data_IF_724692477522
#
_entry.id   IF_724692477522
#
_cell.length_a   1.000
_cell.length_b   1.000
_cell.length_c   1.000
_cell.angle_alpha   90.00
_cell.angle_beta   90.00
_cell.angle_gamma   90.00
#
_symmetry.space_group_name_H-M   'P 1'
#
loop_
_entity.id
_entity.type
_entity.pdbx_description
1 polymer ?
#
# COMPACT_ATOMS: atom_id res chain seq x y z
N UNK A 1 -8.45 -3.08 12.44
CA UNK A 1 -7.49 -4.49 13.06
C UNK A 1 -7.29 -3.35 14.64
N UNK A 2 -6.46 -2.82 14.78
CA UNK A 2 -5.80 -2.31 15.61
C UNK A 2 -7.31 -2.08 17.19
N UNK A 3 -7.94 -1.36 16.47
CA UNK A 3 -9.15 -0.81 17.69
C UNK A 3 -10.26 -2.31 17.45
N UNK A 4 -10.02 -3.22 16.57
CA UNK A 4 -10.71 -4.35 17.10
C UNK A 4 -10.16 -5.40 18.26
N UNK A 5 -8.89 -5.08 17.78
CA UNK A 5 -7.93 -6.01 18.99
C UNK A 5 -7.51 -5.31 20.23
N UNK A 6 -7.82 -4.36 20.48
CA UNK A 6 -8.19 -3.06 21.57
C UNK A 6 -9.54 -3.58 22.40
N UNK A 7 -10.70 -3.84 21.50
CA UNK A 7 -12.02 -4.50 21.87
C UNK A 7 -12.33 -5.53 22.54
N UNK A 8 -11.41 -6.65 21.85
CA UNK A 8 -11.33 -7.93 22.39
C UNK A 8 -10.20 -7.96 23.55
N UNK A 9 -9.51 -7.48 23.87
CA UNK A 9 -8.53 -7.61 24.94
C UNK A 9 -9.43 -6.87 25.57
N UNK A 10 -10.12 -5.70 25.63
CA UNK A 10 -10.78 -5.16 26.89
C UNK A 10 -11.60 -6.14 27.18
N UNK A 11 -12.58 -7.03 26.80
CA UNK A 11 -13.35 -7.85 26.45
C UNK A 11 -13.25 -8.94 27.63
N UNK A 12 -12.10 -9.34 27.09
CA UNK A 12 -11.26 -10.77 28.26
C UNK A 12 -9.86 -10.40 28.19
N UNK A 13 -8.98 -9.96 29.19
CA UNK A 13 -7.50 -9.93 29.40
C UNK A 13 -6.51 -11.28 29.28
N UNK A 14 -7.48 -12.80 29.44
CA UNK A 14 -6.77 -13.92 28.94
C UNK A 14 -6.58 -13.93 26.93
N UNK A 15 -7.53 -13.20 26.35
CA UNK A 15 -7.28 -12.84 24.45
C UNK A 15 -6.38 -12.64 24.27
N UNK A 16 -5.21 -13.16 24.15
CA UNK A 16 -3.47 -13.47 24.06
C UNK A 16 -3.29 -13.75 22.44
N UNK A 17 -2.10 -13.60 21.59
CA UNK A 17 -2.07 -13.76 20.36
C UNK A 17 -0.49 -14.16 20.75
N UNK A 18 -0.33 -16.40 20.62
CA UNK A 18 1.15 -16.38 20.77
C UNK A 18 2.17 -15.55 20.24
N UNK A 19 3.29 -15.02 20.54
CA UNK A 19 3.85 -14.47 20.21
C UNK A 19 4.67 -15.27 19.33
N UNK A 20 4.62 -16.72 18.87
CA UNK A 20 5.44 -16.55 17.47
C UNK A 20 4.02 -16.54 16.15
N UNK A 21 3.14 -16.14 16.61
CA UNK A 21 2.15 -16.27 15.60
C UNK A 21 2.32 -14.29 14.93
N UNK A 22 2.01 -13.56 15.77
CA UNK A 22 2.13 -12.13 15.81
C UNK A 22 3.47 -11.77 14.60
N UNK A 23 4.90 -12.62 15.11
CA UNK A 23 6.24 -12.48 14.73
C UNK A 23 6.24 -13.33 13.29
N UNK A 24 5.54 -14.02 12.97
CA UNK A 24 5.47 -14.19 11.88
C UNK A 24 4.68 -13.75 10.95
N UNK A 25 3.06 -13.25 11.31
CA UNK A 25 2.71 -11.69 10.81
C UNK A 25 3.36 -10.70 10.20
N UNK A 26 4.57 -10.43 11.50
CA UNK A 26 4.81 -9.39 11.08
C UNK A 26 6.34 -9.43 9.87
N UNK A 27 6.66 -10.55 10.31
CA UNK A 27 7.62 -10.61 9.08
C UNK A 27 7.02 -11.09 8.07
N UNK A 28 6.07 -11.81 7.53
CA UNK A 28 4.94 -11.76 6.25
C UNK A 28 4.71 -10.53 5.78
N UNK A 29 4.12 -9.71 6.87
CA UNK A 29 3.60 -8.40 6.13
C UNK A 29 4.70 -7.46 5.85
N UNK A 30 5.94 -7.06 6.38
CA UNK A 30 6.77 -6.55 6.26
C UNK A 30 7.74 -7.17 4.69
N UNK A 31 7.73 -8.14 4.47
CA UNK A 31 8.39 -9.19 3.64
C UNK A 31 7.16 -8.72 2.30
N UNK A 32 6.15 -8.76 2.29
CA UNK A 32 5.44 -8.67 1.07
C UNK A 32 5.34 -7.22 0.78
N UNK A 33 5.88 -6.13 1.74
CA UNK A 33 5.68 -5.01 1.31
C UNK A 33 7.10 -4.66 0.77
N UNK A 34 8.09 -5.32 1.03
CA UNK A 34 9.47 -5.00 0.61
C UNK A 34 9.64 -5.87 -0.62
N UNK A 35 8.92 -6.70 -1.36
CA UNK A 35 8.23 -7.31 -2.51
C UNK A 35 8.21 -6.42 -3.33
N UNK A 36 7.00 -5.49 -2.94
CA UNK A 36 6.02 -4.96 -4.06
C UNK A 36 7.07 -3.79 -4.11
N UNK A 37 6.92 -3.08 -3.14
CA UNK A 37 7.88 -1.66 -3.24
C UNK A 37 9.06 -2.20 -4.10
N UNK A 38 10.14 -2.48 -4.18
CA UNK A 38 11.35 -2.83 -4.37
C UNK A 38 11.74 -1.98 -5.86
N UNK A 39 10.47 -2.82 -6.56
CA UNK A 39 11.13 -2.55 -8.18
C UNK A 39 10.91 -0.79 -8.27
N UNK A 40 9.57 -0.33 -7.83
CA UNK A 40 9.50 0.49 -8.27
C UNK A 40 10.61 2.11 -7.09
N UNK A 41 11.03 1.10 -6.47
CA UNK A 41 12.35 1.86 -5.43
C UNK A 41 13.26 2.01 -6.37
N UNK A 42 13.92 0.97 -7.08
CA UNK A 42 14.75 1.20 -7.59
C UNK A 42 15.18 1.79 -9.35
N UNK A 43 13.42 1.71 -9.38
CA UNK A 43 13.49 2.16 -10.64
C UNK A 43 13.18 3.98 -10.37
N UNK A 44 12.61 4.05 -9.61
CA UNK A 44 12.20 5.96 -8.95
C UNK A 44 13.82 6.46 -8.41
N UNK A 45 14.78 5.66 -7.73
CA UNK A 45 16.19 5.67 -7.29
C UNK A 45 17.21 6.35 -8.97
N UNK A 46 16.41 5.31 -9.96
CA UNK A 46 17.55 5.86 -11.16
C UNK A 46 17.29 6.75 -11.79
N UNK A 47 15.99 7.72 -11.70
CA UNK A 47 15.30 8.96 -12.38
C UNK A 47 15.11 9.91 -11.48
N UNK A 48 15.46 10.16 -10.60
CA UNK A 48 15.25 11.08 -9.32
C UNK A 48 15.78 11.07 -8.55
N UNK A 49 16.23 9.95 -8.12
CA UNK A 49 16.73 9.09 -6.61
C UNK A 49 17.24 10.26 -5.46
N UNK A 50 18.41 10.81 -5.92
CA UNK A 50 19.14 11.74 -5.22
C UNK A 50 18.38 12.73 -4.43
N UNK A 51 17.35 13.31 -5.14
CA UNK A 51 16.55 14.57 -4.61
C UNK A 51 15.73 13.51 -3.77
N UNK A 52 15.15 12.96 -4.37
CA UNK A 52 13.73 11.78 -3.87
C UNK A 52 14.66 11.43 -2.49
N UNK A 53 15.50 10.71 -2.49
CA UNK A 53 16.21 9.90 -1.17
C UNK A 53 16.59 11.04 -0.26
N UNK A 54 16.91 12.39 -0.46
CA UNK A 54 17.54 13.85 0.24
C UNK A 54 16.18 14.40 1.04
N UNK A 55 14.97 14.46 0.15
CA UNK A 55 13.90 14.81 0.70
C UNK A 55 13.51 14.09 1.53
N UNK A 56 13.48 12.71 1.36
CA UNK A 56 13.05 11.61 2.72
C UNK A 56 13.82 11.50 3.79
N UNK A 57 15.01 11.56 3.90
CA UNK A 57 15.76 11.71 4.81
C UNK A 57 15.57 13.16 5.33
N UNK A 58 15.78 14.16 5.36
CA UNK A 58 15.21 15.49 5.90
C UNK A 58 14.31 15.48 6.72
N UNK A 59 13.11 15.14 5.84
CA UNK A 59 11.86 14.68 6.86
C UNK A 59 12.06 13.44 7.51
N UNK A 60 12.79 12.45 7.92
CA UNK A 60 12.88 11.52 8.81
C UNK A 60 13.86 12.53 9.91
N UNK A 61 14.36 13.28 9.68
CA UNK A 61 15.75 14.23 10.61
C UNK A 61 14.56 14.86 11.32
N UNK A 62 13.59 15.47 10.85
CA UNK A 62 12.94 16.91 10.81
C UNK A 62 11.69 16.46 12.15
N UNK A 63 10.97 15.15 11.62
CA UNK A 63 9.85 14.49 12.20
C UNK A 63 10.77 13.44 13.63
N UNK A 64 11.89 13.27 13.55
CA UNK A 64 12.48 13.16 14.90
C UNK A 64 13.16 13.96 15.43
N UNK A 65 13.53 15.30 14.75
CA UNK A 65 13.90 16.15 15.96
C UNK A 65 12.68 16.75 16.72
N UNK A 66 11.30 16.50 16.10
CA UNK A 66 10.09 17.09 16.55
C UNK A 66 9.80 16.12 17.57
N UNK A 67 9.94 14.83 17.67
CA UNK A 67 9.55 13.87 18.54
C UNK A 67 10.77 14.12 20.23
N UNK A 68 11.59 14.57 19.14
CA UNK A 68 12.98 14.93 20.38
C UNK A 68 12.94 16.21 21.33
N UNK A 69 12.37 17.51 20.57
CA UNK A 69 11.51 18.72 20.80
C UNK A 69 10.20 18.16 22.34
N UNK A 70 9.29 17.17 21.44
CA UNK A 70 7.98 16.68 21.87
C UNK A 70 8.43 16.11 23.47
N UNK A 71 9.36 15.38 23.94
CA UNK A 71 9.61 14.52 24.72
C UNK A 71 10.38 15.51 25.96
N UNK A 72 11.11 16.17 25.23
CA UNK A 72 11.75 17.74 26.52
C UNK A 72 10.19 18.60 26.82
N UNK A 73 9.63 19.01 26.33
CA UNK A 73 8.44 20.03 26.22
C UNK A 73 7.69 19.53 27.05
N UNK A 74 7.00 18.12 26.96
CA UNK A 74 6.22 17.54 28.05
C UNK A 74 6.48 16.79 29.06
N UNK A 75 7.93 16.09 28.86
CA UNK A 75 8.06 15.63 30.06
C UNK A 75 7.79 13.62 29.86
N UNK A 76 7.87 13.34 28.88
CA UNK A 76 7.24 12.18 28.40
C UNK A 76 8.19 11.27 28.63
N UNK A 77 7.75 9.90 28.83
CA UNK A 77 9.18 8.75 28.91
C UNK A 77 9.29 8.67 27.30
N UNK A 78 11.07 7.93 27.43
CA UNK A 78 11.69 7.87 26.17
C UNK A 78 10.30 6.43 25.46
N UNK A 79 10.04 5.77 26.19
CA UNK A 79 9.33 4.63 25.62
C UNK A 79 7.67 5.34 25.55
N UNK A 80 7.11 6.16 25.25
CA UNK A 80 5.91 6.73 25.41
C UNK A 80 5.83 7.53 24.25
N UNK A 81 7.26 8.54 23.78
CA UNK A 81 7.44 9.20 22.62
C UNK A 81 7.95 8.78 21.42
N UNK A 82 8.54 7.19 21.58
CA UNK A 82 9.47 6.45 20.94
C UNK A 82 7.51 5.95 19.71
N UNK A 83 6.75 5.33 20.88
CA UNK A 83 5.67 4.78 20.41
C UNK A 83 4.76 5.51 19.51
N UNK A 84 4.62 6.50 20.28
CA UNK A 84 3.72 8.02 19.38
C UNK A 84 4.43 8.38 18.16
N UNK A 85 6.05 8.20 17.88
CA UNK A 85 6.80 8.86 16.99
C UNK A 85 5.90 7.11 15.58
N UNK A 86 6.70 6.37 16.55
CA UNK A 86 6.04 5.08 15.62
C UNK A 86 4.20 5.19 15.14
N UNK A 87 4.07 5.54 16.37
CA UNK A 87 1.96 5.38 15.43
C UNK A 87 1.51 6.64 14.61
N UNK A 88 2.19 7.62 14.95
CA UNK A 88 1.92 8.88 14.09
C UNK A 88 2.76 8.43 12.94
N UNK A 89 3.57 8.39 12.54
CA UNK A 89 4.03 7.53 10.84
C UNK A 89 3.74 5.97 10.81
N UNK A 90 2.45 5.87 11.50
CA UNK A 90 1.88 4.55 10.68
C UNK A 90 2.78 3.17 10.83
N UNK A 91 3.98 2.94 11.17
CA UNK A 91 5.07 2.37 11.08
C UNK A 91 4.84 1.00 12.46
N UNK A 92 4.29 -0.17 11.83
CA UNK A 92 4.32 -0.63 13.12
C UNK A 92 5.80 -1.83 13.13
N UNK A 93 6.47 -2.16 12.47
CA UNK A 93 7.61 -2.55 12.10
C UNK A 93 8.52 -1.66 13.13
N UNK A 94 8.31 -0.67 13.31
CA UNK A 94 8.96 0.43 14.26
C UNK A 94 8.83 0.09 15.95
N UNK A 95 7.37 -0.12 15.52
CA UNK A 95 7.15 -0.30 17.37
C UNK A 95 7.77 -1.61 17.90
N UNK A 96 7.47 -2.83 16.94
CA UNK A 96 8.21 -4.04 17.11
C UNK A 96 9.56 -3.76 17.26
N UNK A 97 10.35 -2.92 16.70
CA UNK A 97 11.75 -2.91 17.16
C UNK A 97 11.92 -1.89 18.77
N UNK A 98 10.85 -1.55 18.74
CA UNK A 98 11.33 -0.90 20.09
C UNK A 98 10.57 -1.69 21.22
N UNK A 99 10.07 -2.68 20.81
CA UNK A 99 9.49 -3.83 22.23
C UNK A 99 10.78 -4.50 22.12
N UNK A 100 11.42 -5.09 21.28
CA UNK A 100 12.42 -6.06 20.98
C UNK A 100 13.87 -4.93 21.58
N UNK A 101 14.14 -3.83 21.26
CA UNK A 101 14.80 -3.19 21.98
C UNK A 101 15.04 -3.20 23.92
N UNK A 102 13.61 -2.77 24.38
CA UNK A 102 12.94 -2.43 25.79
C UNK A 102 13.49 -4.13 26.18
N UNK A 103 12.58 -5.28 25.42
CA UNK A 103 12.75 -6.76 26.39
C UNK A 103 14.28 -6.98 26.28
N UNK A 104 14.92 -6.70 25.69
CA UNK A 104 16.85 -7.22 25.38
C UNK A 104 17.29 -6.27 26.11
N UNK A 105 17.26 -5.20 26.76
CA UNK A 105 18.05 -3.94 27.29
C UNK A 105 17.44 -3.52 28.80
N UNK A 106 16.06 -4.59 29.29
CA UNK A 106 15.80 -3.78 30.34
C UNK A 106 15.34 -5.33 31.31
N UNK A 107 15.30 -4.98 32.22
CA UNK A 107 14.64 -6.52 33.31
C UNK A 107 13.20 -6.19 33.69
N UNK A 108 12.48 -7.94 33.25
CA UNK A 108 11.30 -8.14 32.99
C UNK A 108 10.48 -7.07 33.85
N UNK A 109 10.30 -6.50 34.80
CA UNK A 109 9.46 -6.17 35.74
C UNK A 109 9.34 -4.33 34.95
N UNK A 110 10.86 -3.91 34.51
CA UNK A 110 10.85 -3.00 34.04
C UNK A 110 10.47 -2.58 33.03
N UNK A 111 10.75 -3.80 32.06
CA UNK A 111 10.57 -3.90 30.31
C UNK A 111 9.18 -4.20 30.24
N UNK A 112 8.04 -4.70 30.97
CA UNK A 112 6.91 -4.90 31.31
C UNK A 112 6.25 -3.30 31.14
N UNK A 113 6.69 -2.25 31.80
CA UNK A 113 5.93 -1.13 32.13
C UNK A 113 6.52 -0.20 30.96
N UNK A 114 7.78 -0.01 30.29
CA UNK A 114 8.17 0.62 29.23
C UNK A 114 7.60 0.29 27.81
N UNK A 115 7.18 -1.18 27.91
CA UNK A 115 6.48 -1.72 26.42
C UNK A 115 5.18 -1.40 26.74
N UNK A 116 4.13 -1.17 27.72
CA UNK A 116 2.97 -0.65 27.88
C UNK A 116 2.80 0.81 27.51
N UNK A 117 4.01 1.50 28.06
CA UNK A 117 4.08 3.13 27.84
C UNK A 117 4.33 3.31 26.26
N UNK A 118 4.89 3.06 25.52
CA UNK A 118 5.31 2.48 24.42
C UNK A 118 3.90 2.45 23.38
N UNK A 119 3.62 1.00 23.69
CA UNK A 119 2.03 0.71 23.10
C UNK A 119 1.12 2.11 23.28
N UNK A 120 1.02 2.56 24.33
CA UNK A 120 -0.45 3.73 24.56
C UNK A 120 0.33 4.40 23.79
N UNK A 121 1.85 5.22 23.76
CA UNK A 121 1.65 5.91 23.24
C UNK A 121 1.77 6.07 21.65
N UNK A 122 2.26 4.69 21.13
CA UNK A 122 1.50 4.38 19.63
C UNK A 122 0.02 4.31 19.31
N UNK A 123 -0.57 3.65 20.40
CA UNK A 123 -2.11 3.27 20.20
C UNK A 123 -2.88 4.55 19.88
N UNK A 124 -2.76 5.37 20.61
CA UNK A 124 -3.00 7.29 20.82
C UNK A 124 -2.56 7.75 19.51
N UNK A 125 -0.84 7.76 19.04
CA UNK A 125 -0.98 8.70 17.99
C UNK A 125 -0.79 7.75 16.72
N UNK A 126 -1.70 6.52 16.89
CA UNK A 126 -1.56 6.34 14.85
C UNK A 126 -2.95 6.42 14.40
N UNK A 127 -4.46 6.56 15.09
CA UNK A 127 -5.60 7.53 14.25
C UNK A 127 -5.00 8.60 14.06
N UNK A 128 -4.31 9.51 14.50
CA UNK A 128 -4.01 10.87 13.98
C UNK A 128 -3.03 10.72 12.51
N UNK A 129 -2.00 9.81 13.03
CA UNK A 129 -0.98 9.31 11.82
C UNK A 129 -1.81 9.58 10.37
N UNK A 130 -2.89 8.55 10.68
CA UNK A 130 -4.36 7.99 9.54
C UNK A 130 -4.45 9.21 8.77
N UNK A 131 -4.87 9.73 9.85
CA UNK A 131 -6.04 11.14 9.43
C UNK A 131 -5.24 12.49 9.48
N UNK A 132 -4.36 12.24 10.14
CA UNK A 132 -3.73 13.80 9.72
C UNK A 132 -2.96 13.86 8.27
N UNK A 133 -2.42 12.77 7.92
CA UNK A 133 -2.25 12.29 6.46
C UNK A 133 -3.37 12.56 4.91
N UNK A 134 -4.30 12.31 5.47
CA UNK A 134 -5.72 12.36 4.53
C UNK A 134 -6.06 13.88 4.60
N UNK A 135 -6.39 14.52 6.15
CA UNK A 135 -6.36 16.04 6.27
C UNK A 135 -5.21 17.03 5.65
N UNK A 136 -3.92 16.70 5.31
CA UNK A 136 -2.87 16.96 5.00
C UNK A 136 -2.81 17.23 3.34
N UNK A 137 -3.08 15.85 2.48
CA UNK A 137 -3.66 16.01 1.50
C UNK A 137 -4.90 16.80 0.90
N UNK A 138 -5.54 16.73 1.63
CA UNK A 138 -6.44 17.65 1.58
C UNK A 138 -6.58 18.98 1.49
N UNK A 139 -5.34 19.78 2.56
CA UNK A 139 -5.15 21.18 2.38
C UNK A 139 -4.69 21.55 2.11
N UNK A 140 -3.33 20.20 1.45
CA UNK A 140 -2.69 20.81 0.35
C UNK A 140 -3.38 20.91 -1.20
N UNK A 141 -3.88 20.23 -1.50
CA UNK A 141 -4.88 20.03 -2.72
C UNK A 141 -5.81 21.65 -2.95
N UNK A 142 -6.18 22.52 -1.90
CA UNK A 142 -6.90 23.20 -2.10
C UNK A 142 -6.14 24.54 -1.94
N UNK A 143 -4.64 24.57 -0.78
CA UNK A 143 -3.78 25.42 -0.80
C UNK A 143 -3.16 25.80 -1.95
N UNK A 144 -2.69 24.75 -3.02
CA UNK A 144 -2.01 24.60 -3.77
C UNK A 144 -3.00 24.60 -5.51
N UNK A 145 -4.09 24.83 -5.35
CA UNK A 145 -4.94 24.50 -6.34
C UNK A 145 -4.84 23.30 -7.34
N UNK A 146 -4.41 22.65 -6.92
CA UNK A 146 -3.93 20.72 -7.87
C UNK A 146 -4.86 20.56 -9.01
N UNK A 147 -4.81 20.69 -10.41
CA UNK A 147 -5.44 20.19 -11.54
C UNK A 147 -4.86 19.19 -11.64
N UNK A 148 -5.68 17.90 -10.99
CA UNK A 148 -5.02 16.39 -11.63
C UNK A 148 -5.34 15.58 -12.82
N UNK A 149 -5.85 16.53 -13.38
CA UNK A 149 -6.22 16.44 -14.87
C UNK A 149 -5.00 16.42 -15.58
N UNK A 150 -3.93 17.91 -15.07
CA UNK A 150 -2.91 17.92 -15.46
C UNK A 150 -1.62 17.62 -15.16
N UNK A 151 -1.98 17.32 -14.22
CA UNK A 151 -0.47 16.76 -13.04
C UNK A 151 -0.90 15.20 -13.56
N UNK A 152 -2.25 14.18 -14.17
CA UNK A 152 -2.01 12.65 -14.62
C UNK A 152 -1.47 12.95 -15.71
N UNK A 153 -1.66 13.49 -16.96
CA UNK A 153 -1.33 13.80 -17.94
C UNK A 153 0.20 13.84 -18.00
N UNK A 154 0.53 15.15 -17.39
CA UNK A 154 2.41 15.05 -17.22
C UNK A 154 2.93 13.59 -16.22
N UNK A 155 2.31 13.23 -15.40
CA UNK A 155 2.73 11.87 -14.85
C UNK A 155 2.63 10.58 -15.85
N UNK A 156 1.73 10.32 -16.91
CA UNK A 156 1.51 9.66 -17.75
C UNK A 156 3.53 9.83 -19.06
N UNK A 157 3.57 11.18 -18.79
CA UNK A 157 4.40 11.29 -19.67
C UNK A 157 6.17 11.14 -18.91
N UNK A 158 5.71 11.31 -18.02
CA UNK A 158 7.40 11.27 -17.03
C UNK A 158 7.32 9.72 -16.87
N UNK A 159 6.51 9.18 -15.84
CA UNK A 159 6.28 7.83 -15.55
C UNK A 159 5.94 7.05 -17.27
N UNK A 160 6.07 6.08 -17.57
CA UNK A 160 5.32 5.30 -18.23
C UNK A 160 5.02 4.46 -17.37
N UNK A 161 3.87 4.63 -16.92
CA UNK A 161 2.76 3.64 -16.16
C UNK A 161 2.56 2.57 -17.00
N UNK A 162 3.00 1.43 -17.01
CA UNK A 162 2.37 0.17 -18.05
C UNK A 162 1.15 0.36 -17.94
N UNK A 163 0.17 0.82 -19.00
CA UNK A 163 -0.76 0.85 -19.45
C UNK A 163 -1.53 -0.08 -18.75
N UNK A 164 -2.31 0.73 -18.11
CA UNK A 164 -3.42 -0.62 -16.98
C UNK A 164 -4.30 -0.92 -18.14
N UNK A 165 -4.33 -2.53 -18.03
CA UNK A 165 -5.09 -3.01 -18.87
C UNK A 165 -5.95 -2.81 -18.28
N UNK A 166 -7.36 -2.06 -19.29
CA UNK A 166 -8.57 -1.50 -18.95
C UNK A 166 -9.37 -3.03 -19.65
N UNK A 167 -10.26 -3.66 -18.71
CA UNK A 167 -10.88 -5.12 -19.46
C UNK A 167 -12.46 -3.83 -19.94
N UNK A 168 -12.37 -4.68 -20.83
CA UNK A 168 -13.74 -4.21 -21.44
C UNK A 168 -14.78 -5.70 -21.75
N UNK A 169 -16.21 -5.64 -22.00
CA UNK A 169 -16.60 -6.38 -22.42
C UNK A 169 -17.60 -5.73 -23.70
N UNK A 170 -17.17 -6.83 -25.04
CA UNK A 170 -16.93 -6.18 -25.80
C UNK A 170 -18.24 -7.59 -26.74
N UNK A 171 -19.11 -6.94 -27.42
CA UNK A 171 -20.41 -7.80 -28.20
C UNK A 171 -19.91 -7.40 -29.36
N UNK A 172 -19.63 -8.89 -30.43
CA UNK A 172 -19.75 -8.58 -31.90
C UNK A 172 -21.09 -8.70 -32.58
N UNK A 173 -21.02 -7.56 -33.39
CA UNK A 173 -22.16 -7.14 -33.78
C UNK A 173 -22.16 -6.97 -35.36
N UNK A 174 -20.71 -6.46 -35.85
CA UNK A 174 -19.87 -6.39 -37.28
C UNK A 174 -19.96 -7.42 -37.65
N UNK A 175 -21.17 -7.84 -39.01
CA UNK A 175 -20.38 -9.53 -39.94
C UNK A 175 -19.58 -9.35 -40.28
N UNK A 176 -18.51 -8.51 -40.79
CA UNK A 176 -17.49 -8.30 -41.38
C UNK A 176 -16.01 -9.37 -40.37
N UNK A 177 -16.31 -9.60 -39.25
CA UNK A 177 -15.58 -10.32 -38.32
C UNK A 177 -15.88 -11.63 -38.23
N UNK A 178 -16.93 -12.12 -38.59
CA UNK A 178 -17.66 -13.61 -38.25
C UNK A 178 -16.99 -14.29 -39.29
N UNK A 179 -17.02 -15.80 -39.29
CA UNK A 179 -16.32 -16.69 -39.51
C UNK A 179 -14.84 -16.65 -39.68
N UNK A 180 -14.00 -15.94 -39.30
CA UNK A 180 -12.50 -15.87 -39.31
C UNK A 180 -11.98 -16.19 -38.30
N UNK A 181 -10.93 -16.82 -38.38
CA UNK A 181 -10.08 -17.14 -36.96
C UNK A 181 -9.78 -15.75 -36.22
N UNK A 182 -9.84 -15.98 -35.33
CA UNK A 182 -9.24 -15.05 -34.36
C UNK A 182 -7.59 -14.64 -34.52
N UNK A 183 -6.54 -15.33 -35.34
CA UNK A 183 -5.77 -15.40 -35.73
C UNK A 183 -5.73 -14.46 -37.10
N UNK A 184 -6.22 -14.34 -37.85
CA UNK A 184 -6.54 -13.47 -38.76
C UNK A 184 -6.98 -11.95 -38.83
N UNK A 185 -7.85 -12.17 -37.44
CA UNK A 185 -8.40 -11.00 -37.32
C UNK A 185 -7.28 -9.99 -36.71
N UNK A 186 -6.57 -10.17 -36.03
CA UNK A 186 -5.54 -9.86 -34.95
C UNK A 186 -4.44 -9.55 -36.13
N UNK A 187 -4.28 -10.51 -36.92
CA UNK A 187 -2.80 -9.83 -37.98
C UNK A 187 -3.82 -8.79 -39.04
N UNK A 188 -4.87 -8.65 -39.64
CA UNK A 188 -5.51 -7.89 -40.81
C UNK A 188 -5.87 -6.23 -40.02
N UNK A 189 -6.40 -6.39 -38.61
CA UNK A 189 -6.49 -5.21 -37.87
C UNK A 189 -5.53 -4.65 -36.81
N UNK A 190 -4.40 -5.15 -36.87
CA UNK A 190 -3.06 -5.00 -36.08
C UNK A 190 -4.06 -4.73 -34.47
N UNK A 191 -4.53 -5.61 -33.97
CA UNK A 191 -4.97 -5.42 -32.77
C UNK A 191 -4.12 -5.62 -31.75
N UNK A 192 -4.47 -4.28 -31.11
CA UNK A 192 -3.19 -4.80 -29.60
C UNK A 192 -4.24 -4.99 -28.01
N UNK A 193 -4.69 -5.93 -28.13
CA UNK A 193 -5.74 -6.34 -27.01
C UNK A 193 -5.17 -7.91 -26.58
N UNK A 194 -6.06 -8.24 -25.67
CA UNK A 194 -5.69 -9.48 -24.90
C UNK A 194 -7.19 -10.33 -24.80
N UNK A 195 -7.50 -11.02 -25.88
CA UNK A 195 -8.62 -11.27 -25.72
C UNK A 195 -8.71 -12.75 -24.25
N UNK A 196 -9.34 -12.78 -23.62
CA UNK A 196 -9.02 -13.64 -22.22
C UNK A 196 -9.85 -14.80 -22.44
N UNK A 197 -11.70 -14.75 -22.67
CA UNK A 197 -12.77 -15.30 -22.59
C UNK A 197 -13.59 -14.80 -23.38
N UNK A 198 -14.21 -15.98 -24.00
CA UNK A 198 -15.36 -15.50 -25.03
C UNK A 198 -16.44 -16.25 -24.69
N UNK A 199 -17.70 -16.16 -24.19
CA UNK A 199 -19.08 -16.28 -24.44
C UNK A 199 -19.57 -16.36 -25.73
N UNK A 200 -19.97 -17.63 -26.05
CA UNK A 200 -20.58 -18.30 -27.77
C UNK A 200 -21.08 -19.42 -27.13
N UNK A 201 -22.60 -19.43 -27.58
CA UNK A 201 -23.38 -20.40 -28.07
C UNK A 201 -23.90 -20.96 -26.72
N UNK A 202 -24.00 -19.89 -25.58
CA UNK A 202 -24.60 -20.29 -24.28
C UNK A 202 -22.89 -20.66 -23.14
N UNK A 203 -22.25 -21.13 -23.76
CA UNK A 203 -21.18 -21.63 -23.33
C UNK A 203 -19.72 -20.73 -22.58
N UNK A 204 -18.98 -20.56 -21.69
CA UNK A 204 -17.30 -19.80 -21.52
C UNK A 204 -16.52 -20.18 -21.91
N UNK A 205 -15.80 -20.02 -23.15
CA UNK A 205 -14.42 -20.89 -23.30
C UNK A 205 -13.45 -19.61 -22.95
N UNK A 206 -12.05 -20.44 -22.77
CA UNK A 206 -11.19 -19.41 -23.04
C UNK A 206 -10.58 -19.88 -24.64
N UNK A 207 -10.36 -18.14 -25.06
CA UNK A 207 -9.90 -17.54 -25.95
C UNK A 207 -8.71 -18.62 -26.21
N UNK A 208 -8.66 -18.60 -27.81
CA UNK A 208 -7.36 -19.44 -28.18
C UNK A 208 -7.68 -19.43 -30.22
N UNK A 209 -6.31 -19.12 -30.64
CA UNK A 209 -6.15 -18.36 -31.79
C UNK A 209 -6.78 -18.76 -33.05
N UNK A 210 -7.60 -20.08 -33.09
CA UNK A 210 -8.36 -20.99 -33.99
C UNK A 210 -9.70 -20.76 -33.97
N UNK A 211 -10.32 -19.81 -32.81
CA UNK A 211 -11.95 -19.75 -32.87
C UNK A 211 -11.95 -18.92 -34.26
N UNK A 212 -13.39 -19.44 -34.22
CA UNK A 212 -14.14 -18.42 -34.89
C UNK A 212 -15.25 -17.56 -33.89
N UNK A 213 -15.33 -16.35 -34.49
CA UNK A 213 -16.33 -15.23 -33.89
C UNK A 213 -18.13 -15.45 -35.08
N UNK A 214 -18.88 -15.45 -33.96
CA UNK A 214 -20.37 -15.57 -34.69
C UNK A 214 -20.79 -13.72 -33.96
N UNK A 215 -21.98 -13.25 -34.90
CA UNK A 215 -23.15 -12.29 -34.15
C UNK A 215 -23.42 -13.00 -32.82
N UNK A 216 -23.37 -11.84 -32.20
CA UNK A 216 -23.50 -11.84 -30.59
C UNK A 216 -22.68 -12.56 -29.38
N UNK A 217 -21.57 -13.19 -30.12
CA UNK A 217 -21.10 -13.66 -29.00
C UNK A 217 -20.09 -12.40 -28.37
N UNK A 218 -19.87 -12.70 -27.00
CA UNK A 218 -19.24 -11.63 -25.92
C UNK A 218 -17.74 -12.23 -25.93
N UNK A 219 -16.79 -11.06 -25.79
CA UNK A 219 -15.66 -11.05 -25.88
C UNK A 219 -15.07 -10.55 -24.11
N UNK A 220 -14.87 -11.13 -23.36
CA UNK A 220 -14.10 -10.38 -22.31
C UNK A 220 -12.44 -10.36 -22.37
#
# INVERSE_FOLDING_TARGET
VLFTGLVFGAIDPRLHIPEIVYLLGLVLFVYSIGLSSGPVFFQSYKKNGLRDFFFIVVMLILSGLIAVVLWYVFDLSAATITGAYAGSTTNTPALAGVIDYITYNFDNGTSDTLINEAVIGYSFSYPMGVLGGIIAILVMERLLKIDYEKEKKQLRTTYAVESNLSSCTIKVTNPEVTNRQLRDLFNTYNWNIVIGRIYSNGQLQLSHWDMTLSIGDVMM
#
